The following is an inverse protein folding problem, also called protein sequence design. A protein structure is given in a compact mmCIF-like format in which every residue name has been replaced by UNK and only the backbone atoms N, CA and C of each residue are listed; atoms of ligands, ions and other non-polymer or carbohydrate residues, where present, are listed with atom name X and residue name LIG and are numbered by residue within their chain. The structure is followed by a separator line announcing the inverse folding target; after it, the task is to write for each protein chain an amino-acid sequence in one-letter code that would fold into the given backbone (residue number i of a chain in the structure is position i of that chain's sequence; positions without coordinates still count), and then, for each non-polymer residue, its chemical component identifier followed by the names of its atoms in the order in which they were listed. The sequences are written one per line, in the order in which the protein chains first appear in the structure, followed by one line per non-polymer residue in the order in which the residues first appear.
data_IF_768700395943
#
_entry.id   IF_768700395943
#
_cell.length_a   1.000
_cell.length_b   1.000
_cell.length_c   1.000
_cell.angle_alpha   90.00
_cell.angle_beta   90.00
_cell.angle_gamma   90.00
#
_symmetry.space_group_name_H-M   'P 1'
#
loop_
_entity.id
_entity.type
_entity.pdbx_description
1 polymer ?
#
# COMPACT_ATOMS: atom_id res chain seq x y z
N UNK A 1 -11.01 65.98 2.71
CA UNK A 1 -10.95 64.65 3.56
C UNK A 1 -11.90 64.10 3.65
N UNK A 2 -12.34 63.28 3.26
CA UNK A 2 -13.57 62.11 3.46
C UNK A 2 -13.05 60.42 3.39
N UNK A 3 -13.67 60.51 5.08
CA UNK A 3 -12.98 58.99 5.57
C UNK A 3 -14.82 57.83 5.38
N UNK A 4 -14.18 57.19 4.47
CA UNK A 4 -15.38 55.92 4.15
C UNK A 4 -15.21 54.84 5.99
N UNK A 5 -16.00 55.02 6.20
CA UNK A 5 -16.16 53.44 7.50
C UNK A 5 -16.42 52.79 7.08
N UNK A 6 -15.68 51.14 7.25
CA UNK A 6 -16.19 50.18 6.94
C UNK A 6 -17.83 49.87 7.58
N UNK A 7 -18.32 48.88 6.34
CA UNK A 7 -19.93 48.01 7.50
C UNK A 7 -19.21 46.78 8.08
N UNK A 8 -19.96 46.67 9.32
CA UNK A 8 -19.41 45.32 10.00
C UNK A 8 -20.69 44.27 9.32
N UNK A 9 -19.77 43.16 8.86
CA UNK A 9 -20.48 42.08 8.85
C UNK A 9 -20.82 41.30 9.57
N UNK A 10 -22.57 41.03 10.03
CA UNK A 10 -23.04 40.04 10.96
C UNK A 10 -22.86 38.67 10.67
N UNK A 11 -21.92 38.32 11.07
CA UNK A 11 -21.93 36.28 11.62
C UNK A 11 -23.08 36.11 12.20
N UNK A 12 -23.64 35.11 11.35
CA UNK A 12 -24.41 34.14 11.24
C UNK A 12 -24.17 33.19 11.50
N UNK A 13 -24.29 32.51 13.25
CA UNK A 13 -23.74 31.43 13.95
C UNK A 13 -24.37 30.84 13.42
N UNK A 14 -24.58 29.29 12.88
CA UNK A 14 -25.23 28.14 13.22
C UNK A 14 -25.54 27.54 14.26
N UNK A 15 -26.25 26.68 14.91
CA UNK A 15 -26.27 25.82 16.10
C UNK A 15 -25.49 24.79 15.60
N UNK A 16 -24.28 24.34 16.25
CA UNK A 16 -23.94 22.92 16.22
C UNK A 16 -24.40 22.44 17.37
N UNK A 17 -25.43 20.84 17.39
CA UNK A 17 -26.20 20.12 17.98
C UNK A 17 -27.05 19.09 16.54
N UNK A 18 -26.92 17.49 16.59
CA UNK A 18 -26.12 16.62 16.98
C UNK A 18 -26.44 15.83 16.24
N UNK A 19 -26.51 13.97 16.41
CA UNK A 19 -25.50 13.04 16.80
C UNK A 19 -24.46 12.34 16.32
N UNK A 20 -24.35 11.74 16.67
CA UNK A 20 -23.17 10.63 16.44
C UNK A 20 -23.46 9.41 15.40
N UNK A 21 -23.30 9.27 14.05
CA UNK A 21 -23.93 8.28 13.59
C UNK A 21 -22.52 7.72 12.85
N UNK A 22 -21.87 6.47 13.36
CA UNK A 22 -21.42 5.82 12.82
C UNK A 22 -21.35 4.79 11.26
N UNK A 23 -21.29 5.61 10.59
CA UNK A 23 -22.25 5.38 9.90
C UNK A 23 -21.13 5.06 8.50
N UNK A 24 -19.67 5.93 8.90
CA UNK A 24 -18.25 5.89 8.09
C UNK A 24 -17.80 4.50 7.74
N UNK A 25 -18.11 3.51 8.27
CA UNK A 25 -17.51 2.09 8.19
C UNK A 25 -18.14 0.90 6.73
N UNK A 26 -19.48 1.77 6.69
CA UNK A 26 -20.07 0.85 5.20
C UNK A 26 -19.97 1.40 4.26
N UNK A 27 -19.67 2.73 3.97
CA UNK A 27 -19.79 3.35 2.93
C UNK A 27 -18.14 2.99 2.55
N UNK A 28 -17.43 2.62 3.10
CA UNK A 28 -15.22 2.35 2.63
C UNK A 28 -15.36 0.61 1.99
N UNK A 29 -16.41 -0.54 1.96
CA UNK A 29 -16.32 -1.62 1.12
C UNK A 29 -17.28 -1.52 0.58
N UNK A 30 -18.24 -0.54 0.26
CA UNK A 30 -18.73 -0.28 -0.83
C UNK A 30 -18.33 0.72 -2.40
N UNK A 31 -17.36 0.85 -1.46
CA UNK A 31 -16.79 1.89 -2.37
C UNK A 31 -15.41 1.07 -2.67
N UNK A 32 -14.73 0.31 -2.29
CA UNK A 32 -13.76 -0.57 -2.81
C UNK A 32 -14.01 -1.42 -3.92
N UNK A 33 -15.42 -1.85 -4.02
CA UNK A 33 -16.20 -2.90 -4.91
C UNK A 33 -16.92 -1.99 -6.30
N UNK A 34 -16.58 -0.85 -6.31
CA UNK A 34 -17.17 0.11 -7.39
C UNK A 34 -16.39 0.65 -7.98
N UNK A 35 -14.83 0.51 -7.86
CA UNK A 35 -13.48 1.33 -8.72
C UNK A 35 -12.91 0.17 -9.58
N UNK A 36 -13.80 0.67 -11.15
CA UNK A 36 -13.02 0.70 -12.00
C UNK A 36 -11.55 1.34 -12.20
N UNK A 37 -10.79 0.99 -12.28
CA UNK A 37 -9.75 1.82 -13.21
C UNK A 37 -9.53 2.40 -14.11
N UNK A 38 -10.46 3.11 -14.82
CA UNK A 38 -10.58 4.02 -15.31
C UNK A 38 -10.08 5.85 -14.91
N UNK A 39 -9.06 5.83 -14.03
CA UNK A 39 -8.87 6.73 -13.10
C UNK A 39 -8.70 7.61 -14.20
N UNK A 40 -8.05 7.81 -15.52
CA UNK A 40 -7.60 8.39 -16.70
C UNK A 40 -8.22 9.11 -17.64
N UNK A 41 -9.25 9.00 -17.75
CA UNK A 41 -10.42 9.34 -18.58
C UNK A 41 -10.64 10.73 -18.05
N UNK A 42 -10.17 11.01 -18.46
CA UNK A 42 -10.56 12.93 -18.34
C UNK A 42 -11.57 12.38 -19.59
N UNK A 43 -12.54 13.62 -19.29
CA UNK A 43 -14.01 13.43 -20.51
C UNK A 43 -13.30 14.60 -21.05
N UNK A 44 -12.78 15.41 -22.00
CA UNK A 44 -13.20 16.01 -23.25
C UNK A 44 -14.24 16.09 -23.76
N UNK A 45 -15.17 16.74 -23.21
CA UNK A 45 -15.93 17.24 -23.74
C UNK A 45 -16.90 18.67 -23.84
N UNK A 46 -15.86 19.62 -24.94
CA UNK A 46 -16.48 20.70 -25.55
C UNK A 46 -17.49 19.93 -26.87
N UNK A 47 -18.92 20.64 -26.81
CA UNK A 47 -20.16 20.56 -27.24
C UNK A 47 -20.82 19.44 -26.71
N UNK A 48 -21.99 20.20 -26.59
CA UNK A 48 -22.85 19.60 -27.36
C UNK A 48 -24.21 20.69 -27.22
N UNK A 49 -24.67 21.18 -28.25
CA UNK A 49 -26.06 22.54 -28.21
C UNK A 49 -26.90 21.94 -28.08
N UNK A 50 -27.98 21.54 -27.77
CA UNK A 50 -29.27 21.84 -27.97
C UNK A 50 -30.06 21.79 -29.12
N UNK A 51 -30.12 21.10 -29.82
CA UNK A 51 -30.97 21.13 -31.43
C UNK A 51 -32.38 21.91 -31.18
N UNK A 52 -33.13 22.91 -31.15
CA UNK A 52 -34.50 23.24 -31.07
C UNK A 52 -35.26 22.34 -31.74
N UNK A 53 -36.14 21.29 -31.02
CA UNK A 53 -37.21 20.30 -32.17
C UNK A 53 -38.60 21.50 -31.63
N UNK A 54 -39.51 21.71 -32.54
CA UNK A 54 -40.58 22.16 -32.10
C UNK A 54 -41.41 21.02 -32.66
N UNK A 55 -42.39 20.92 -31.70
CA UNK A 55 -43.65 20.09 -31.37
C UNK A 55 -44.34 19.71 -30.17
N UNK A 56 -45.39 20.51 -29.80
CA UNK A 56 -46.42 19.39 -29.34
C UNK A 56 -47.06 20.05 -28.24
N UNK A 57 -47.81 20.87 -27.74
CA UNK A 57 -48.93 20.82 -26.62
C UNK A 57 -49.20 20.13 -25.95
N UNK A 58 -48.75 19.93 -24.27
CA UNK A 58 -49.74 19.79 -23.40
C UNK A 58 -48.87 20.00 -22.00
N UNK A 59 -49.77 21.28 -21.24
CA UNK A 59 -48.96 21.26 -20.10
C UNK A 59 -48.55 22.34 -19.34
N UNK A 60 -48.26 23.87 -19.91
CA UNK A 60 -47.20 25.18 -19.51
C UNK A 60 -46.85 24.97 -18.76
N UNK A 61 -46.19 23.69 -17.80
CA UNK A 61 -44.93 23.90 -16.34
C UNK A 61 -43.81 23.82 -17.05
N UNK A 62 -43.30 24.92 -17.79
CA UNK A 62 -41.80 25.31 -18.04
C UNK A 62 -40.71 24.13 -17.99
N UNK A 63 -40.42 24.10 -19.20
CA UNK A 63 -39.25 23.09 -19.38
C UNK A 63 -38.20 23.77 -18.91
N UNK A 64 -37.82 25.09 -18.32
CA UNK A 64 -37.06 25.08 -17.61
C UNK A 64 -36.59 24.87 -16.27
N UNK A 65 -37.49 24.15 -15.51
CA UNK A 65 -38.03 23.50 -14.21
C UNK A 65 -36.87 22.18 -14.13
N UNK A 66 -37.33 21.12 -15.51
CA UNK A 66 -37.06 20.57 -15.88
C UNK A 66 -35.47 20.10 -15.98
N UNK A 67 -34.95 21.19 -16.46
CA UNK A 67 -33.51 21.30 -16.66
C UNK A 67 -32.96 21.44 -15.56
N UNK A 68 -33.32 22.48 -14.65
CA UNK A 68 -32.79 22.79 -13.35
C UNK A 68 -32.83 20.96 -12.42
N UNK A 69 -33.53 20.37 -12.42
CA UNK A 69 -33.73 19.24 -11.48
C UNK A 69 -33.00 18.18 -12.12
N UNK A 70 -32.71 19.04 -13.30
CA UNK A 70 -31.61 17.57 -13.72
C UNK A 70 -30.02 18.32 -13.74
N UNK A 71 -29.92 19.45 -14.06
CA UNK A 71 -28.72 19.90 -13.33
C UNK A 71 -28.18 19.95 -11.89
N UNK A 72 -29.29 20.39 -11.04
CA UNK A 72 -29.19 19.93 -9.28
C UNK A 72 -28.94 18.34 -9.44
N UNK A 73 -29.07 17.38 -9.97
CA UNK A 73 -29.16 16.01 -9.99
C UNK A 73 -27.55 15.71 -10.30
N UNK A 74 -27.54 15.98 -11.45
CA UNK A 74 -25.68 16.13 -12.09
C UNK A 74 -24.80 16.52 -10.99
N UNK A 75 -25.11 17.99 -10.02
CA UNK A 75 -24.22 18.52 -9.43
C UNK A 75 -23.94 18.02 -8.64
N UNK A 76 -25.23 17.32 -7.52
CA UNK A 76 -25.28 16.71 -6.00
C UNK A 76 -24.20 15.39 -6.45
N UNK A 77 -24.28 14.66 -7.81
CA UNK A 77 -23.64 13.49 -8.16
C UNK A 77 -22.08 13.64 -8.48
N UNK A 78 -22.16 14.72 -8.98
CA UNK A 78 -20.60 15.77 -9.32
C UNK A 78 -20.22 15.81 -7.61
N UNK A 79 -20.97 16.41 -6.86
CA UNK A 79 -19.62 16.97 -5.69
C UNK A 79 -19.88 15.23 -4.35
N UNK A 80 -20.86 14.35 -4.68
CA UNK A 80 -20.65 12.93 -4.34
C UNK A 80 -19.32 12.49 -4.76
N UNK A 81 -19.35 12.41 -5.46
CA UNK A 81 -17.62 12.08 -6.45
C UNK A 81 -16.89 12.54 -5.70
N UNK A 82 -16.33 14.16 -5.63
CA UNK A 82 -15.58 14.74 -5.49
C UNK A 82 -15.41 14.31 -4.18
N UNK A 83 -16.55 14.82 -2.87
CA UNK A 83 -16.47 14.02 -1.29
C UNK A 83 -15.46 12.61 -1.28
N UNK A 84 -16.48 11.72 -1.55
CA UNK A 84 -15.42 10.42 -1.85
C UNK A 84 -14.26 10.00 -2.13
N UNK A 85 -13.69 11.17 -3.26
CA UNK A 85 -12.12 11.26 -3.18
C UNK A 85 -11.52 12.21 -2.18
N UNK A 86 -12.46 12.84 -1.53
CA UNK A 86 -11.15 13.19 -0.62
C UNK A 86 -11.64 12.18 0.63
N UNK A 87 -12.57 12.01 0.98
CA UNK A 87 -12.26 10.84 2.16
C UNK A 87 -11.70 9.76 1.81
N UNK A 88 -11.29 9.27 0.37
CA UNK A 88 -10.57 8.31 0.10
C UNK A 88 -9.00 8.55 0.14
N UNK A 89 -8.99 9.64 -0.40
CA UNK A 89 -7.22 10.67 -0.29
C UNK A 89 -7.40 10.41 1.36
N UNK A 90 -7.70 10.83 2.23
CA UNK A 90 -7.83 10.86 3.93
C UNK A 90 -7.58 9.60 4.64
N UNK A 91 -8.20 8.53 3.64
CA UNK A 91 -7.63 7.07 4.31
C UNK A 91 -6.37 6.36 4.14
N UNK A 92 -5.98 6.92 3.05
CA UNK A 92 -4.97 6.61 3.04
C UNK A 92 -3.24 7.53 3.38
N UNK A 93 -3.96 8.30 4.76
CA UNK A 93 -2.66 9.28 5.55
C UNK A 93 -2.64 7.93 6.53
N UNK A 94 -1.47 7.90 7.26
CA UNK A 94 -1.02 7.48 8.70
C UNK A 94 -2.33 7.78 9.69
N UNK A 95 -2.13 6.64 10.35
CA UNK A 95 -4.03 6.28 10.99
C UNK A 95 -3.96 7.52 12.07
N UNK A 96 -2.88 8.25 12.73
CA UNK A 96 -2.57 9.45 13.77
C UNK A 96 -3.45 10.73 13.05
N UNK A 97 -3.10 11.15 11.78
CA UNK A 97 -4.24 11.97 10.77
C UNK A 97 -5.77 11.32 10.44
N UNK A 98 -5.96 10.44 10.11
CA UNK A 98 -7.25 9.81 10.37
C UNK A 98 -8.23 9.74 11.38
N UNK A 99 -7.85 10.18 13.01
CA UNK A 99 -8.70 10.24 14.16
C UNK A 99 -9.73 11.61 14.38
N UNK A 100 -9.61 12.34 13.51
CA UNK A 100 -9.51 13.21 13.79
C UNK A 100 -10.49 14.24 12.54
N UNK A 101 -11.85 14.37 12.36
CA UNK A 101 -12.60 14.90 11.11
C UNK A 101 -11.82 16.17 10.47
N UNK A 102 -11.05 16.03 9.54
CA UNK A 102 -10.02 17.29 8.90
C UNK A 102 -10.80 17.58 7.71
N UNK A 103 -10.84 18.82 8.00
CA UNK A 103 -11.64 19.41 6.58
C UNK A 103 -10.99 19.20 5.20
N UNK A 104 -11.45 18.96 4.44
CA UNK A 104 -10.49 19.13 2.90
C UNK A 104 -9.67 19.64 2.62
N UNK A 105 -9.14 21.22 3.06
CA UNK A 105 -7.93 21.89 3.16
C UNK A 105 -6.55 21.13 3.72
N UNK A 106 -7.06 20.90 5.11
CA UNK A 106 -6.23 20.11 5.99
C UNK A 106 -5.73 18.64 5.51
N UNK A 107 -6.84 18.03 4.88
CA UNK A 107 -6.60 16.86 4.56
C UNK A 107 -5.28 16.48 3.15
N UNK A 108 -5.78 18.00 2.71
CA UNK A 108 -4.92 17.60 1.10
C UNK A 108 -3.46 18.67 1.71
N UNK A 109 -3.52 19.12 3.21
CA UNK A 109 -2.12 19.63 3.37
C UNK A 109 -1.51 18.39 4.24
N UNK A 110 -1.99 17.75 4.77
CA UNK A 110 -1.14 16.68 5.11
C UNK A 110 -0.68 15.79 4.29
N UNK A 111 -1.31 15.30 2.97
CA UNK A 111 -1.12 14.60 2.08
C UNK A 111 0.47 14.91 1.49
N UNK A 112 0.30 16.40 1.23
CA UNK A 112 1.58 16.82 0.68
C UNK A 112 2.79 17.09 0.72
N UNK A 113 2.34 17.04 2.30
CA UNK A 113 3.68 16.25 3.40
C UNK A 113 4.19 14.79 3.63
N UNK A 114 2.84 14.18 3.44
CA UNK A 114 3.30 12.48 3.79
C UNK A 114 3.85 12.21 2.58
N UNK A 115 3.75 12.67 0.93
CA UNK A 115 3.93 11.94 0.15
C UNK A 115 5.80 12.00 0.06
N UNK A 116 6.26 13.13 0.05
CA UNK A 116 7.81 13.26 0.10
C UNK A 116 8.51 12.71 1.45
N UNK A 117 7.91 12.01 2.57
CA UNK A 117 7.80 11.53 3.61
C UNK A 117 7.74 10.31 3.04
N UNK A 118 7.59 9.19 2.66
CA UNK A 118 6.79 7.86 1.72
C UNK A 118 8.20 7.81 1.25
N UNK A 119 8.30 8.94 -0.35
CA UNK A 119 9.26 8.38 -0.70
C UNK A 119 10.93 8.34 -0.51
N UNK A 120 10.80 9.21 0.92
CA UNK A 120 12.15 9.02 1.61
C UNK A 120 12.29 7.49 2.41
N UNK A 121 10.79 7.24 3.09
CA UNK A 121 11.05 6.20 3.59
C UNK A 121 11.35 4.91 2.38
N UNK A 122 11.08 5.10 1.26
CA UNK A 122 11.07 3.79 0.53
C UNK A 122 12.64 3.84 -0.23
N UNK A 123 13.35 5.11 -0.38
CA UNK A 123 14.21 5.02 -0.75
C UNK A 123 15.31 4.60 0.21
N UNK A 124 15.50 5.06 1.08
CA UNK A 124 15.87 4.30 2.90
C UNK A 124 15.74 3.09 2.47
N UNK A 125 15.27 2.07 2.37
CA UNK A 125 14.68 0.78 2.36
C UNK A 125 15.37 0.15 1.29
N UNK A 126 15.69 1.00 -0.07
CA UNK A 126 16.04 0.69 -1.02
C UNK A 126 17.54 0.44 -0.62
N UNK A 127 18.48 1.51 -0.26
CA UNK A 127 19.69 1.39 0.09
C UNK A 127 20.12 0.29 1.34
N UNK A 128 19.27 0.28 2.11
CA UNK A 128 19.13 -0.59 3.14
C UNK A 128 19.45 -1.97 2.43
N UNK A 129 18.63 -2.57 1.47
CA UNK A 129 18.40 -3.74 1.07
C UNK A 129 19.90 -4.01 0.17
N UNK A 130 20.25 -3.09 -0.65
CA UNK A 130 21.59 -2.92 -1.51
C UNK A 130 22.55 -3.35 -0.35
N UNK A 131 22.92 -2.61 0.79
CA UNK A 131 23.56 -2.71 1.59
C UNK A 131 23.93 -4.42 2.14
N UNK A 132 22.70 -4.86 2.61
CA UNK A 132 22.72 -5.60 3.10
C UNK A 132 22.68 -6.57 2.18
N UNK A 133 22.39 -7.24 0.98
CA UNK A 133 22.73 -8.15 -0.51
C UNK A 133 24.13 -8.08 -0.38
N UNK A 134 25.42 -6.52 -1.33
CA UNK A 134 26.17 -6.78 -1.23
C UNK A 134 26.89 -6.95 0.00
N UNK A 135 26.86 -6.65 1.49
CA UNK A 135 27.20 -8.05 2.60
C UNK A 135 27.29 -9.31 2.29
N UNK A 136 26.33 -9.64 2.07
CA UNK A 136 26.04 -11.17 1.98
C UNK A 136 27.01 -11.78 0.83
N UNK A 137 26.55 -10.83 -0.87
CA UNK A 137 27.88 -11.06 -1.63
C UNK A 137 28.86 -11.62 -1.13
N UNK A 138 29.21 -10.38 -0.90
CA UNK A 138 31.51 -10.29 -0.01
C UNK A 138 31.03 -11.83 0.67
N UNK A 139 30.14 -12.08 2.10
CA UNK A 139 30.60 -13.03 2.60
C UNK A 139 30.78 -14.67 1.79
N UNK A 140 29.89 -14.24 1.16
CA UNK A 140 29.45 -15.93 -0.41
C UNK A 140 30.87 -15.66 -1.16
N UNK A 141 31.23 -15.17 -1.54
CA UNK A 141 32.80 -15.24 -2.41
C UNK A 141 33.80 -15.27 -1.50
N UNK A 142 34.15 -15.02 0.22
CA UNK A 142 35.37 -14.99 0.74
C UNK A 142 35.03 -16.82 1.57
N UNK A 143 33.84 -17.16 1.71
CA UNK A 143 33.62 -18.75 2.22
C UNK A 143 34.13 -19.90 0.69
N UNK A 144 33.86 -19.17 -0.79
CA UNK A 144 34.62 -19.86 -1.63
C UNK A 144 36.00 -19.75 -2.31
N UNK A 145 36.65 -19.11 -1.57
CA UNK A 145 37.64 -19.00 -1.16
C UNK A 145 39.10 -19.70 -0.48
N UNK A 146 38.01 -19.48 0.85
CA UNK A 146 38.36 -20.63 1.77
C UNK A 146 38.91 -21.90 1.26
N UNK A 147 37.64 -22.43 0.91
CA UNK A 147 37.22 -23.79 0.28
C UNK A 147 38.83 -24.43 -0.52
N UNK A 148 39.12 -23.21 -1.28
CA UNK A 148 40.22 -23.55 -2.42
C UNK A 148 41.57 -23.81 -1.70
N UNK A 149 42.01 -23.38 -0.94
CA UNK A 149 43.60 -23.26 -0.92
C UNK A 149 44.09 -24.14 -0.06
N UNK A 150 43.19 -25.24 0.64
CA UNK A 150 43.71 -26.19 1.24
C UNK A 150 43.38 -27.37 0.69
N UNK A 151 44.14 -27.75 -0.23
CA UNK A 151 43.96 -29.41 -1.35
C UNK A 151 46.18 -29.23 -1.51
N UNK A 152 46.44 -29.19 0.15
CA UNK A 152 47.85 -30.28 -0.39
C UNK A 152 47.97 -31.26 0.00
N UNK A 153 47.67 -32.17 -1.26
CA UNK A 153 48.77 -33.46 -0.91
C UNK A 153 48.22 -34.41 -0.08
N UNK A 154 47.06 -34.98 0.43
CA UNK A 154 46.89 -35.85 0.78
C UNK A 154 45.08 -36.30 0.62
N UNK A 155 44.60 -36.34 -0.18
CA UNK A 155 43.39 -36.60 -0.64
C UNK A 155 43.08 -37.44 -1.12
N UNK A 156 42.82 -38.58 -0.63
CA UNK A 156 42.60 -40.19 -0.81
C UNK A 156 41.50 -40.54 -0.11
N UNK A 157 40.88 -40.01 1.11
CA UNK A 157 39.76 -40.90 1.62
C UNK A 157 38.91 -39.71 2.71
N UNK A 158 38.49 -38.33 2.29
CA UNK A 158 38.44 -37.42 3.00
C UNK A 158 36.11 -37.27 2.67
N UNK A 159 35.90 -37.21 3.52
CA UNK A 159 34.19 -36.84 3.13
C UNK A 159 34.43 -35.19 2.85
N UNK A 160 33.53 -34.63 2.28
CA UNK A 160 33.32 -32.82 2.44
C UNK A 160 31.98 -32.49 2.83
N UNK A 161 31.78 -31.49 3.44
CA UNK A 161 30.74 -30.47 4.42
C UNK A 161 30.37 -29.15 3.81
N UNK A 162 30.01 -28.94 2.89
CA UNK A 162 29.53 -27.06 2.48
C UNK A 162 27.88 -26.77 3.51
N UNK A 163 27.81 -25.97 3.78
CA UNK A 163 26.57 -25.38 4.12
C UNK A 163 26.26 -23.99 3.40
N UNK A 164 24.69 -23.68 2.96
CA UNK A 164 24.34 -22.70 1.97
C UNK A 164 22.79 -22.07 2.57
N UNK A 165 22.74 -20.74 2.48
CA UNK A 165 21.84 -20.37 2.77
C UNK A 165 21.04 -19.97 1.80
N UNK A 166 19.74 -20.91 1.82
CA UNK A 166 18.48 -21.11 1.14
C UNK A 166 17.33 -19.70 1.37
N UNK A 167 17.57 -18.36 1.37
CA UNK A 167 16.50 -17.53 1.49
C UNK A 167 16.75 -17.20 3.68
N UNK A 168 16.25 -16.82 4.02
CA UNK A 168 15.94 -16.04 5.30
C UNK A 168 15.49 -16.88 6.22
N UNK A 169 15.17 -18.46 5.97
CA UNK A 169 14.44 -19.27 6.72
C UNK A 169 15.29 -20.98 6.74
N UNK A 170 15.87 -20.81 5.40
CA UNK A 170 15.98 -22.54 5.66
C UNK A 170 17.93 -22.52 5.18
N UNK A 171 18.46 -23.66 5.62
CA UNK A 171 19.96 -23.84 5.14
C UNK A 171 20.23 -25.36 4.56
N UNK A 172 20.71 -25.53 2.98
CA UNK A 172 20.92 -26.23 2.59
C UNK A 172 22.65 -26.88 3.12
N UNK A 173 22.10 -27.95 3.36
CA UNK A 173 23.63 -28.84 3.37
C UNK A 173 24.35 -29.90 2.32
N UNK A 174 25.63 -29.76 1.85
CA UNK A 174 25.84 -30.12 1.15
C UNK A 174 26.89 -31.21 1.64
N UNK A 175 26.57 -32.89 1.50
CA UNK A 175 27.91 -33.70 2.05
C UNK A 175 27.52 -34.50 0.94
N UNK A 176 29.22 -34.57 1.06
CA UNK A 176 29.92 -35.93 -0.35
C UNK A 176 30.65 -36.63 0.70
N UNK A 177 30.42 -37.75 0.65
CA UNK A 177 31.42 -38.98 1.35
C UNK A 177 31.31 -39.95 -0.14
N UNK A 178 32.81 -40.93 0.76
CA UNK A 178 32.76 -41.76 -0.28
C UNK A 178 31.64 -43.01 -0.48
N UNK A 179 31.69 -43.56 -1.43
CA UNK A 179 30.64 -44.37 -1.28
C UNK A 179 30.69 -46.00 -0.13
N UNK A 180 31.88 -46.10 0.69
CA UNK A 180 32.49 -47.04 1.67
C UNK A 180 31.58 -46.54 3.07
N UNK A 181 31.75 -45.28 2.71
CA UNK A 181 30.97 -44.31 4.04
C UNK A 181 29.93 -43.95 4.16
N UNK A 182 28.72 -44.31 3.48
CA UNK A 182 27.68 -44.01 3.24
C UNK A 182 26.72 -44.92 4.41
N UNK A 183 27.32 -45.63 5.14
CA UNK A 183 26.93 -46.32 6.24
C UNK A 183 26.30 -45.22 7.60
N UNK A 184 27.92 -44.62 7.46
CA UNK A 184 28.37 -43.47 9.11
C UNK A 184 26.93 -42.17 8.47
N UNK A 185 26.82 -41.77 7.17
CA UNK A 185 26.26 -40.84 6.72
C UNK A 185 24.61 -41.52 7.09
N UNK A 186 24.43 -42.26 6.56
CA UNK A 186 22.88 -42.64 6.97
C UNK A 186 22.82 -42.95 8.76
N UNK A 187 23.69 -43.31 9.55
CA UNK A 187 23.76 -43.31 10.89
C UNK A 187 23.76 -41.55 11.48
N UNK A 188 24.25 -40.51 10.48
CA UNK A 188 24.39 -39.00 11.22
C UNK A 188 23.01 -38.63 10.72
N UNK A 189 22.36 -38.99 9.73
CA UNK A 189 20.87 -38.31 9.34
C UNK A 189 19.99 -39.05 10.60
N UNK A 190 20.29 -40.25 10.31
CA UNK A 190 18.79 -41.02 11.80
C UNK A 190 19.40 -40.13 12.73
N UNK A 191 20.37 -40.02 13.59
CA UNK A 191 20.83 -39.30 14.81
C UNK A 191 19.97 -38.08 15.25
N UNK A 192 20.12 -37.23 13.88
CA UNK A 192 20.23 -35.60 13.74
C UNK A 192 18.41 -35.61 13.66
N UNK A 193 17.81 -36.73 12.32
CA UNK A 193 16.04 -36.81 12.84
C UNK A 193 15.79 -37.30 14.04
N UNK A 194 16.41 -38.30 14.87
CA UNK A 194 16.33 -38.50 16.30
C UNK A 194 16.05 -37.37 16.74
N UNK A 195 17.20 -36.70 17.39
CA UNK A 195 17.29 -35.66 17.89
C UNK A 195 16.23 -34.20 17.82
N UNK A 196 16.21 -33.93 16.58
CA UNK A 196 15.12 -33.02 16.23
C UNK A 196 13.93 -33.65 16.32
N UNK A 197 13.34 -34.49 16.49
CA UNK A 197 12.29 -35.22 16.60
C UNK A 197 11.92 -34.66 18.13
N UNK A 198 13.14 -35.72 19.16
CA UNK A 198 12.90 -35.72 20.10
C UNK A 198 12.53 -34.62 21.13
N UNK A 199 13.53 -33.64 20.60
CA UNK A 199 12.96 -32.05 21.40
C UNK A 199 11.95 -31.71 20.87
N UNK A 200 11.30 -31.58 20.00
CA UNK A 200 9.52 -30.96 19.41
C UNK A 200 8.97 -32.12 20.87
N UNK A 201 8.96 -32.57 21.19
CA UNK A 201 8.25 -33.40 22.51
C UNK A 201 8.83 -32.86 24.01
N UNK A 202 10.06 -32.35 24.42
CA UNK A 202 10.44 -31.74 25.42
C UNK A 202 10.35 -30.05 26.03
N UNK A 203 9.26 -29.52 25.83
CA UNK A 203 8.83 -28.30 25.69
C UNK A 203 8.06 -28.37 26.52
N UNK A 204 7.79 -28.87 27.75
CA UNK A 204 6.43 -28.36 28.52
C UNK A 204 6.74 -27.73 30.13
#
# INVERSE_FOLDING_TARGET
MSTLSPPLFQTFGWPIEDPVINHEYNDFYALTDSFPNSFLHLPSTLDEQPQVGLGSDSSALEPTSVKKINHNANERDRRKKMNSLYSFLRSLLPASDQARKLSIPNTVSRVLKYIPELQNEVEKLIRKKEQLTSRISKRGELIQFESQRNNSTLQSYSSTVSASLLGDRDVTIQISTYEANMSLLSEAIWLFHFHTTVNKYNIR
#
